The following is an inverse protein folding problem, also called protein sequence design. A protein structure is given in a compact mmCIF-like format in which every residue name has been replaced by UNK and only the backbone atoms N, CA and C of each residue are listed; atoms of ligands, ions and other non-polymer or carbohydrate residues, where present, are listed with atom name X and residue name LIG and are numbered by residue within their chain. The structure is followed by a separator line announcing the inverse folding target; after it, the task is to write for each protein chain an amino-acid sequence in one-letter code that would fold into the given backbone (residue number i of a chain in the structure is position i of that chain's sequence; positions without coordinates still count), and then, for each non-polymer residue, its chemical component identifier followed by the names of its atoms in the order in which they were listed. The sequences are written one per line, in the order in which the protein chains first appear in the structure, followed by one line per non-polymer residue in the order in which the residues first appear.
data_IF_930076466442
#
_entry.id   IF_930076466442
#
_cell.length_a   1.000
_cell.length_b   1.000
_cell.length_c   1.000
_cell.angle_alpha   90.00
_cell.angle_beta   90.00
_cell.angle_gamma   90.00
#
_symmetry.space_group_name_H-M   'P 1'
#
loop_
_entity.id
_entity.type
_entity.pdbx_description
1 polymer ?
#
# COMPACT_ATOMS: atom_id res chain seq x y z
N UNK A 1 23.58 7.51 -4.35
CA UNK A 1 22.89 7.30 -3.25
C UNK A 1 21.63 6.93 -2.87
N UNK A 2 20.66 7.21 -3.88
CA UNK A 2 19.23 6.83 -3.98
C UNK A 2 18.76 5.52 -3.32
N UNK A 3 19.62 4.64 -4.17
CA UNK A 3 19.24 3.28 -3.69
C UNK A 3 19.39 3.00 -2.61
N UNK A 4 20.46 3.58 -1.17
CA UNK A 4 20.30 3.08 -0.11
C UNK A 4 19.16 3.62 0.79
N UNK A 5 18.64 5.00 0.47
CA UNK A 5 17.73 5.51 1.12
C UNK A 5 16.39 4.69 0.98
N UNK A 6 16.44 4.25 -0.58
CA UNK A 6 14.89 3.66 -0.56
C UNK A 6 15.12 2.19 0.17
N UNK A 7 15.93 1.37 0.47
CA UNK A 7 16.14 0.18 1.00
C UNK A 7 15.80 0.78 2.39
N UNK A 8 16.69 2.03 3.46
CA UNK A 8 16.23 1.94 4.48
C UNK A 8 14.40 2.01 4.56
N UNK A 9 14.08 3.65 3.88
CA UNK A 9 12.45 3.41 3.95
C UNK A 9 11.93 2.33 3.75
N UNK A 10 12.35 1.14 2.83
CA UNK A 10 11.55 -0.15 3.31
C UNK A 10 11.40 -0.89 4.20
N UNK A 11 13.05 -0.67 4.87
CA UNK A 11 13.01 -1.61 5.85
C UNK A 11 12.27 -0.94 7.05
N UNK A 12 11.83 0.23 6.96
CA UNK A 12 10.81 0.87 8.36
C UNK A 12 9.60 0.52 8.17
N UNK A 13 9.04 -0.19 7.48
CA UNK A 13 7.75 -1.18 7.33
C UNK A 13 7.78 -2.28 8.28
N UNK A 14 9.23 -2.73 8.53
CA UNK A 14 9.93 -4.15 9.33
C UNK A 14 9.64 -4.90 8.59
N UNK A 15 10.07 -5.10 7.15
CA UNK A 15 9.59 -5.92 5.93
C UNK A 15 11.11 -6.92 6.11
N UNK A 16 11.27 -7.97 5.86
CA UNK A 16 12.55 -8.49 5.34
C UNK A 16 13.40 -8.06 4.00
N UNK A 17 14.00 -7.33 3.36
CA UNK A 17 15.02 -7.20 2.54
C UNK A 17 16.72 -7.87 2.47
N UNK A 18 16.50 -9.07 2.06
CA UNK A 18 17.74 -9.69 1.61
C UNK A 18 17.94 -9.39 0.42
N UNK A 19 19.82 -10.27 0.63
CA UNK A 19 20.59 -10.40 -0.96
C UNK A 19 19.91 -11.39 -1.65
N UNK A 20 19.85 -11.75 -3.05
CA UNK A 20 20.06 -13.18 -3.27
C UNK A 20 21.50 -13.07 -3.95
N UNK A 21 21.99 -13.87 -2.65
CA UNK A 21 23.60 -13.95 -3.30
C UNK A 21 24.67 -13.42 -2.92
N UNK A 22 25.42 -13.38 -4.32
CA UNK A 22 26.67 -12.52 -4.82
C UNK A 22 25.80 -11.28 -5.68
N UNK A 23 24.70 -11.22 -6.52
CA UNK A 23 24.38 -10.77 -7.52
C UNK A 23 23.96 -9.13 -7.05
N UNK A 24 23.63 -7.79 -7.29
CA UNK A 24 22.66 -7.08 -6.91
C UNK A 24 21.08 -7.13 -6.99
N UNK A 25 20.73 -8.19 -7.11
CA UNK A 25 19.20 -8.66 -6.90
C UNK A 25 18.96 -8.40 -5.30
N UNK A 26 17.82 -8.17 -4.90
CA UNK A 26 16.76 -8.23 -3.69
C UNK A 26 16.06 -8.55 -3.71
N UNK A 27 15.27 -9.58 -2.37
CA UNK A 27 14.35 -9.86 -2.03
C UNK A 27 13.86 -9.07 -1.00
N UNK A 28 12.39 -9.02 -1.74
CA UNK A 28 11.72 -8.41 -0.43
C UNK A 28 10.72 -9.57 0.02
N UNK A 29 10.36 -9.56 1.51
CA UNK A 29 9.68 -10.66 2.05
C UNK A 29 8.59 -9.31 2.52
N UNK A 30 7.62 -9.75 2.63
CA UNK A 30 6.56 -8.44 2.98
C UNK A 30 5.11 -8.96 3.57
N UNK A 31 4.10 -8.31 4.24
CA UNK A 31 2.66 -8.86 4.44
C UNK A 31 2.13 -8.18 3.57
N UNK A 32 0.64 -7.93 3.31
CA UNK A 32 -0.20 -7.28 2.48
C UNK A 32 0.10 -5.93 3.04
N UNK A 33 0.17 -5.95 4.38
CA UNK A 33 0.10 -4.64 5.36
C UNK A 33 1.29 -3.95 5.14
N UNK A 34 2.79 -4.49 5.42
CA UNK A 34 3.60 -3.91 5.24
C UNK A 34 4.03 -3.41 3.11
N UNK A 35 3.36 -3.98 2.48
CA UNK A 35 3.08 -4.14 1.14
C UNK A 35 3.09 -2.23 0.96
N UNK A 36 1.36 -2.10 1.62
CA UNK A 36 0.68 -1.15 1.67
C UNK A 36 1.35 -0.10 2.51
N UNK A 37 2.61 0.00 3.59
CA UNK A 37 2.96 0.95 4.35
C UNK A 37 4.26 1.35 3.30
N UNK A 38 4.56 0.67 2.67
CA UNK A 38 6.32 0.90 1.52
C UNK A 38 5.37 1.18 0.71
N UNK A 39 3.94 1.15 -0.16
CA UNK A 39 3.34 1.81 -0.86
C UNK A 39 3.04 3.35 -0.80
N UNK A 40 2.46 3.32 1.06
CA UNK A 40 2.19 5.28 0.99
C UNK A 40 3.48 5.70 1.29
N UNK A 41 5.05 5.06 1.88
CA UNK A 41 5.91 5.99 2.12
C UNK A 41 6.54 6.42 1.00
N UNK A 42 6.77 5.23 -0.33
CA UNK A 42 7.15 5.59 -1.42
C UNK A 42 6.19 6.61 -1.84
N UNK A 43 4.89 6.75 -1.69
CA UNK A 43 3.71 7.85 -2.60
C UNK A 43 4.44 9.36 -2.05
N UNK A 44 4.89 9.25 -0.25
CA UNK A 44 4.99 10.30 -0.02
C UNK A 44 6.19 10.97 0.13
N UNK A 45 7.20 10.34 -0.65
CA UNK A 45 8.76 10.55 -1.22
C UNK A 45 9.02 11.62 -2.08
N UNK A 46 7.58 11.36 -3.40
CA UNK A 46 7.69 11.81 -4.17
C UNK A 46 8.92 11.70 -5.04
N UNK A 47 9.76 10.54 -5.00
CA UNK A 47 10.29 10.07 -5.65
C UNK A 47 10.33 9.59 -7.00
N UNK A 48 10.05 10.19 -8.44
CA UNK A 48 9.46 9.73 -9.69
C UNK A 48 10.18 8.07 -9.97
N UNK A 49 11.42 7.71 -9.66
CA UNK A 49 13.03 7.19 -9.98
C UNK A 49 12.03 6.00 -8.92
N UNK A 50 11.25 5.88 -8.06
CA UNK A 50 10.88 4.76 -7.41
C UNK A 50 9.48 4.38 -7.38
N UNK A 51 8.82 4.96 -8.77
CA UNK A 51 7.46 4.48 -8.88
C UNK A 51 6.63 2.98 -9.29
N UNK A 52 8.24 2.58 -10.12
CA UNK A 52 7.77 1.12 -10.47
C UNK A 52 7.77 0.28 -9.50
N UNK A 53 8.64 0.43 -8.20
CA UNK A 53 8.05 -0.12 -7.02
C UNK A 53 6.83 -0.04 -6.68
N UNK A 54 6.34 0.68 -6.56
CA UNK A 54 4.74 0.90 -6.16
C UNK A 54 4.22 0.45 -6.78
N UNK A 55 3.98 0.44 -8.26
CA UNK A 55 3.18 -0.91 -9.15
C UNK A 55 3.76 -2.33 -8.65
N UNK A 56 4.79 -2.75 -8.83
CA UNK A 56 5.36 -4.50 -8.84
C UNK A 56 4.50 -4.25 -7.19
N UNK A 57 4.65 -3.73 -5.96
CA UNK A 57 4.02 -3.95 -4.67
C UNK A 57 2.47 -4.02 -5.24
N UNK A 58 1.47 -3.16 -5.28
CA UNK A 58 0.01 -3.42 -5.59
C UNK A 58 0.02 -4.78 -6.69
N UNK A 59 0.79 -4.86 -7.67
CA UNK A 59 0.38 -6.11 -8.51
C UNK A 59 0.71 -7.81 -7.33
N UNK A 60 1.83 -7.50 -6.38
CA UNK A 60 2.06 -8.51 -5.08
C UNK A 60 1.06 -8.38 -4.27
N UNK A 61 0.59 -7.50 -4.23
CA UNK A 61 -0.47 -7.26 -2.71
C UNK A 61 -1.73 -7.87 -2.99
N UNK A 62 -2.04 -7.54 -4.62
CA UNK A 62 -3.61 -8.04 -4.83
C UNK A 62 -4.07 -6.91 -4.48
N UNK A 63 -5.85 -7.12 -5.45
CA UNK A 63 -7.04 -5.95 -4.94
C UNK A 63 -7.61 -6.70 -3.36
N UNK A 64 -7.71 -5.71 -2.80
CA UNK A 64 -8.48 -5.63 -1.77
C UNK A 64 -9.98 -6.11 -1.76
N UNK A 65 -10.34 -7.34 -1.16
CA UNK A 65 -11.95 -7.95 -1.06
C UNK A 65 -12.53 -6.35 -0.82
N UNK A 66 -14.39 -6.76 -1.01
CA UNK A 66 -15.22 -5.53 -0.54
C UNK A 66 -14.77 -5.55 1.18
N UNK A 67 -14.87 -6.76 1.90
CA UNK A 67 -14.97 -6.55 3.69
C UNK A 67 -13.46 -6.04 3.95
N UNK A 68 -12.44 -6.38 2.82
CA UNK A 68 -10.91 -5.45 3.39
C UNK A 68 -11.44 -4.21 3.62
N UNK A 69 -11.95 -3.78 2.33
CA UNK A 69 -12.17 -2.18 2.02
C UNK A 69 -12.94 -1.80 3.45
N UNK A 70 -14.28 -2.29 3.92
CA UNK A 70 -14.96 -1.85 4.76
C UNK A 70 -14.07 -1.60 6.13
N UNK A 71 -13.25 -2.57 6.59
CA UNK A 71 -12.48 -2.47 7.21
C UNK A 71 -11.20 -1.65 7.49
N UNK A 72 -11.07 -1.13 6.44
CA UNK A 72 -10.11 0.13 6.41
C UNK A 72 -10.65 1.06 6.65
N UNK A 73 -12.07 1.60 5.93
CA UNK A 73 -12.85 2.35 6.71
C UNK A 73 -12.93 2.82 8.02
N UNK A 74 -13.67 1.50 8.62
CA UNK A 74 -13.87 1.46 9.93
C UNK A 74 -13.16 1.85 10.64
N UNK A 75 -11.54 1.37 10.86
CA UNK A 75 -10.38 2.10 10.93
C UNK A 75 -10.02 2.91 11.02
N UNK A 76 -10.53 4.07 9.67
CA UNK A 76 -10.31 5.26 9.66
C UNK A 76 -11.50 6.02 8.66
N UNK A 77 -12.72 6.45 9.85
CA UNK A 77 -13.93 6.70 9.21
C UNK A 77 -13.44 8.09 8.66
N UNK A 78 -12.78 8.66 8.63
CA UNK A 78 -12.49 10.68 7.78
C UNK A 78 -11.59 10.25 6.81
N UNK A 79 -11.28 8.76 6.38
CA UNK A 79 -10.80 8.28 4.67
C UNK A 79 -11.90 8.67 3.89
N UNK A 80 -11.47 10.10 2.67
CA UNK A 80 -11.70 10.33 1.52
C UNK A 80 -12.01 9.18 0.69
N UNK A 81 -12.67 9.39 -0.18
CA UNK A 81 -12.99 7.98 -1.16
C UNK A 81 -11.77 8.05 -2.08
N UNK A 82 -10.98 9.62 -2.14
CA UNK A 82 -9.55 9.54 -3.19
C UNK A 82 -8.76 8.87 -2.22
N UNK A 83 -8.25 9.18 -0.89
CA UNK A 83 -7.53 8.36 -0.27
C UNK A 83 -7.79 6.77 -0.39
N UNK A 84 -8.90 6.41 -0.21
CA UNK A 84 -9.26 4.92 -0.12
C UNK A 84 -8.76 4.42 -1.55
N UNK A 85 -9.17 4.71 -2.55
CA UNK A 85 -9.18 4.64 -4.19
C UNK A 85 -7.21 4.21 -4.01
N UNK A 86 -6.89 5.63 -3.48
CA UNK A 86 -5.30 5.30 -3.72
C UNK A 86 -4.55 4.25 -2.82
N UNK A 87 -4.91 4.23 -1.81
CA UNK A 87 -4.33 3.11 -0.62
C UNK A 87 -4.99 1.56 -1.19
N UNK A 88 -5.78 1.39 -1.61
CA UNK A 88 -5.86 0.22 -1.87
C UNK A 88 -6.02 -0.22 -3.22
N UNK A 89 -5.85 0.39 -4.35
CA UNK A 89 -5.78 0.76 -5.29
C UNK A 89 -7.08 -0.11 -6.46
N UNK A 90 -8.21 0.44 -5.51
CA UNK A 90 -9.29 0.31 -5.83
C UNK A 90 -10.00 1.15 -6.64
N UNK A 91 -11.17 0.73 -7.51
CA UNK A 91 -11.85 1.41 -8.16
C UNK A 91 -12.38 2.72 -7.29
N UNK A 92 -13.33 3.38 -7.95
CA UNK A 92 -14.05 4.49 -7.44
C UNK A 92 -15.05 3.82 -6.99
N UNK A 93 -15.65 2.89 -7.09
CA UNK A 93 -17.11 2.35 -6.98
C UNK A 93 -16.81 1.62 -5.95
N UNK A 94 -16.04 0.51 -5.98
CA UNK A 94 -15.14 0.01 -4.77
C UNK A 94 -15.25 0.63 -3.63
N UNK A 95 -14.66 1.67 -3.57
CA UNK A 95 -14.25 2.84 -2.40
C UNK A 95 -15.72 3.48 -2.33
N UNK A 96 -16.39 3.95 -2.86
CA UNK A 96 -17.89 4.43 -2.81
C UNK A 96 -18.70 3.72 -1.73
N UNK A 97 -18.41 2.40 -2.38
CA UNK A 97 -19.56 1.48 -1.93
C UNK A 97 -19.01 0.55 -0.65
N UNK A 98 -17.72 1.00 -0.10
CA UNK A 98 -16.82 1.03 0.99
C UNK A 98 -17.85 1.85 2.12
N UNK A 99 -17.57 3.31 1.60
CA UNK A 99 -17.83 4.06 2.82
C UNK A 99 -18.96 4.00 2.87
N UNK A 100 -19.90 4.05 1.62
CA UNK A 100 -21.12 4.39 1.88
C UNK A 100 -21.95 3.00 2.65
N UNK A 101 -21.14 1.88 2.60
CA UNK A 101 -21.78 1.13 3.78
C UNK A 101 -21.62 1.21 5.22
N UNK A 102 -20.32 2.21 5.39
CA UNK A 102 -19.88 2.36 6.77
C UNK A 102 -21.19 3.28 7.01
N UNK A 103 -21.51 4.46 6.43
CA UNK A 103 -22.30 5.68 6.54
C UNK A 103 -23.77 5.35 7.15
N UNK A 104 -24.31 3.98 6.66
CA UNK A 104 -25.96 3.79 7.08
C UNK A 104 -25.79 2.57 7.72
N UNK A 105 -24.57 1.81 8.14
CA UNK A 105 -24.45 0.29 9.02
C UNK A 105 -24.97 1.52 11.01
N UNK A 106 -24.85 2.82 10.58
CA UNK A 106 -25.30 3.48 12.26
C UNK A 106 -26.71 4.11 12.15
N UNK A 107 -27.48 3.60 11.13
CA UNK A 107 -28.93 4.40 10.62
C UNK A 107 -29.59 2.88 11.52
#
# INVERSE_FOLDING_TARGET
MRAFELKTLVRTSGCELTRIGRSRNWRLTASREQMTTIIELVRDSEEETWQWLIKVLEQQRGNFTQQELQNLVHRNPDITVNELVNLANCTLAEARNAIDAHEWADE
#
